data_IF_685981552279
#
_entry.id   IF_685981552279
#
_cell.length_a   1.000
_cell.length_b   1.000
_cell.length_c   1.000
_cell.angle_alpha   90.00
_cell.angle_beta   90.00
_cell.angle_gamma   90.00
#
_symmetry.space_group_name_H-M   'P 1'
#
loop_
_entity.id
_entity.type
_entity.pdbx_description
1 polymer ?
#
# COMPACT_ATOMS: atom_id res chain seq x y z
N UNK A 1 -28.47 20.22 -22.47
CA UNK A 1 -28.60 20.27 -21.11
C UNK A 1 -29.06 18.58 -21.10
N UNK A 2 -28.31 17.94 -20.84
CA UNK A 2 -27.36 17.35 -19.48
C UNK A 2 -26.75 16.26 -19.74
N UNK A 3 -25.17 16.41 -19.27
CA UNK A 3 -24.08 15.19 -19.56
C UNK A 3 -24.90 13.89 -18.85
N UNK A 4 -24.07 12.47 -19.80
CA UNK A 4 -23.86 11.77 -18.51
C UNK A 4 -23.04 10.88 -19.07
N UNK A 5 -21.18 11.10 -18.94
CA UNK A 5 -20.37 10.36 -19.16
C UNK A 5 -20.70 9.24 -18.08
N UNK A 6 -20.60 8.05 -19.15
CA UNK A 6 -21.05 6.83 -18.18
C UNK A 6 -19.21 6.30 -17.85
N UNK A 7 -18.86 6.48 -16.41
CA UNK A 7 -17.74 6.24 -16.12
C UNK A 7 -17.26 4.78 -16.35
N UNK A 8 -16.39 4.41 -17.06
CA UNK A 8 -15.76 3.42 -17.54
C UNK A 8 -14.88 2.72 -15.59
N UNK A 9 -15.85 1.70 -15.31
CA UNK A 9 -16.02 1.40 -13.65
C UNK A 9 -14.74 0.10 -14.52
N UNK A 10 -13.56 0.53 -13.81
CA UNK A 10 -12.18 -0.55 -13.37
C UNK A 10 -12.27 -1.71 -13.97
N UNK A 11 -11.78 -1.81 -15.24
CA UNK A 11 -11.29 -2.86 -16.03
C UNK A 11 -9.69 -2.76 -16.12
N UNK A 12 -8.52 -2.23 -15.15
CA UNK A 12 -7.20 -2.38 -15.25
C UNK A 12 -7.34 -3.69 -14.76
N UNK A 13 -7.32 -4.52 -13.76
CA UNK A 13 -7.21 -5.71 -13.32
C UNK A 13 -6.44 -6.75 -13.84
N UNK A 14 -6.69 -6.55 -15.14
CA UNK A 14 -6.24 -7.78 -16.20
C UNK A 14 -5.53 -7.60 -17.48
N UNK A 15 -5.21 -6.28 -17.92
CA UNK A 15 -4.67 -6.43 -19.19
C UNK A 15 -3.07 -6.34 -19.58
N UNK A 16 -2.19 -5.94 -18.57
CA UNK A 16 -0.96 -5.19 -18.80
C UNK A 16 0.08 -5.76 -17.89
N UNK A 17 0.27 -7.06 -16.96
CA UNK A 17 0.66 -7.84 -16.42
C UNK A 17 0.79 -8.85 -16.56
N UNK A 18 1.58 -9.49 -17.34
CA UNK A 18 1.70 -10.98 -17.50
C UNK A 18 0.89 -11.79 -16.11
N UNK A 19 -0.06 -12.33 -16.77
CA UNK A 19 -1.17 -13.05 -15.57
C UNK A 19 -0.12 -14.20 -15.04
N UNK A 20 1.12 -15.05 -15.51
CA UNK A 20 2.06 -15.75 -14.85
C UNK A 20 3.45 -15.25 -14.08
N UNK A 21 3.33 -13.89 -14.10
CA UNK A 21 3.87 -12.46 -13.46
C UNK A 21 3.72 -11.99 -12.17
N UNK A 22 2.15 -11.87 -12.72
CA UNK A 22 0.98 -11.54 -11.64
C UNK A 22 1.07 -12.59 -10.74
N UNK A 23 1.14 -13.88 -10.65
CA UNK A 23 1.02 -15.32 -9.93
C UNK A 23 2.35 -15.44 -8.62
N UNK A 24 3.11 -15.56 -9.68
CA UNK A 24 4.96 -15.84 -9.00
C UNK A 24 4.96 -14.46 -7.62
N UNK A 25 4.50 -12.71 -8.98
CA UNK A 25 4.19 -11.85 -7.78
C UNK A 25 3.54 -12.48 -6.83
N UNK A 26 2.23 -12.48 -6.39
CA UNK A 26 1.41 -12.39 -6.00
C UNK A 26 1.29 -13.67 -4.99
N UNK A 27 2.12 -14.50 -5.32
CA UNK A 27 2.54 -15.88 -4.26
C UNK A 27 3.53 -14.96 -3.35
N UNK A 28 4.71 -14.54 -4.19
CA UNK A 28 5.55 -13.40 -3.13
C UNK A 28 5.25 -12.57 -2.21
N UNK A 29 3.56 -11.90 -2.71
CA UNK A 29 3.00 -10.85 -1.92
C UNK A 29 2.61 -11.31 -0.96
N UNK A 30 1.72 -12.35 -0.73
CA UNK A 30 1.33 -13.01 0.19
C UNK A 30 2.07 -13.66 1.13
N UNK A 31 3.30 -14.21 1.44
CA UNK A 31 4.26 -14.53 1.77
C UNK A 31 4.74 -13.69 3.24
N UNK A 32 5.19 -12.14 2.12
CA UNK A 32 5.56 -11.03 2.52
C UNK A 32 4.76 -10.14 3.01
N UNK A 33 3.75 -10.48 3.30
CA UNK A 33 2.27 -9.56 3.69
C UNK A 33 3.04 -8.92 4.83
N UNK A 34 2.65 -7.48 5.01
CA UNK A 34 3.06 -6.96 6.56
C UNK A 34 1.70 -7.31 7.78
N UNK A 35 1.83 -7.72 8.65
CA UNK A 35 0.70 -8.04 9.49
C UNK A 35 0.62 -6.96 10.60
N UNK A 36 1.51 -6.13 10.43
CA UNK A 36 1.62 -5.05 12.02
C UNK A 36 2.10 -5.26 12.85
N UNK A 37 2.72 -6.32 13.31
CA UNK A 37 2.94 -6.92 14.73
C UNK A 37 4.32 -6.17 15.02
N UNK A 38 4.89 -6.59 16.14
CA UNK A 38 5.29 -5.38 16.99
C UNK A 38 7.16 -5.74 16.23
N UNK A 39 7.30 -7.14 16.25
CA UNK A 39 8.81 -8.11 15.16
C UNK A 39 8.83 -8.11 13.79
N UNK A 40 7.63 -6.90 13.11
CA UNK A 40 7.56 -6.72 11.85
C UNK A 40 8.54 -5.41 10.99
N UNK A 41 9.28 -5.66 10.47
CA UNK A 41 10.48 -4.45 9.98
C UNK A 41 9.89 -3.70 8.54
N UNK A 42 9.06 -2.78 9.39
CA UNK A 42 8.25 -1.18 8.25
C UNK A 42 8.84 -1.36 7.39
N UNK A 43 10.68 -0.56 7.66
CA UNK A 43 11.45 -0.14 6.57
C UNK A 43 11.91 -1.42 5.75
N UNK A 44 11.79 -2.14 6.32
CA UNK A 44 12.55 -3.65 5.24
C UNK A 44 11.15 -3.50 4.20
N UNK A 45 10.16 -3.93 4.50
CA UNK A 45 8.79 -3.68 3.97
C UNK A 45 8.59 -3.00 2.76
N UNK A 46 8.79 -1.78 3.46
CA UNK A 46 8.61 -0.79 2.20
C UNK A 46 9.69 -0.79 1.18
N UNK A 47 10.92 -1.53 1.62
CA UNK A 47 12.05 -1.29 0.61
C UNK A 47 11.71 -2.47 -0.42
N UNK A 48 11.63 -3.81 0.48
CA UNK A 48 11.15 -4.82 -0.94
C UNK A 48 9.94 -4.80 -1.51
N UNK A 49 8.91 -3.59 -1.30
CA UNK A 49 7.56 -3.20 -2.05
C UNK A 49 8.04 -2.54 -3.27
N UNK A 50 8.98 -1.44 -2.73
CA UNK A 50 9.86 -0.28 -3.96
C UNK A 50 10.33 -1.61 -5.17
N UNK A 51 11.42 -2.58 -4.57
CA UNK A 51 12.28 -3.81 -4.88
C UNK A 51 11.06 -4.12 -6.12
N UNK A 52 10.26 -4.84 -5.31
CA UNK A 52 9.09 -5.74 -6.46
C UNK A 52 8.56 -4.65 -7.33
N UNK A 53 8.21 -3.59 -7.27
CA UNK A 53 7.57 -2.45 -8.66
C UNK A 53 8.51 -2.32 -9.35
N UNK A 54 10.01 -1.51 -9.10
CA UNK A 54 11.10 -1.66 -10.20
C UNK A 54 10.95 -2.68 -10.93
N UNK A 55 11.02 -3.92 -10.47
CA UNK A 55 11.33 -4.98 -11.02
C UNK A 55 9.71 -5.02 -11.94
N UNK A 56 8.45 -4.61 -11.80
CA UNK A 56 7.66 -4.52 -13.00
C UNK A 56 7.41 -3.13 -13.85
N UNK A 57 7.90 -3.65 -15.09
CA UNK A 57 8.10 -2.53 -16.67
C UNK A 57 6.66 -2.62 -16.94
N UNK A 58 5.79 -1.61 -17.03
CA UNK A 58 4.39 -1.18 -17.69
C UNK A 58 4.49 -0.21 -18.70
N UNK A 59 4.66 -0.65 -20.08
CA UNK A 59 4.37 0.63 -20.99
C UNK A 59 3.39 1.56 -20.88
N UNK A 60 3.28 2.99 -20.19
CA UNK A 60 2.08 4.04 -19.68
C UNK A 60 1.88 3.86 -18.79
N UNK A 61 2.05 3.06 -17.74
CA UNK A 61 1.83 2.83 -16.02
C UNK A 61 2.39 3.60 -14.89
N UNK A 62 2.41 4.55 -14.87
CA UNK A 62 3.19 5.45 -13.64
C UNK A 62 3.53 4.79 -12.40
N UNK A 63 4.97 4.81 -11.54
CA UNK A 63 5.68 3.88 -10.73
C UNK A 63 4.94 3.98 -9.74
N UNK A 64 4.15 5.54 -9.38
CA UNK A 64 3.07 6.25 -8.44
C UNK A 64 1.77 5.60 -8.66
N UNK A 65 1.59 5.20 -9.75
CA UNK A 65 -0.22 4.79 -9.65
C UNK A 65 0.35 3.17 -9.33
N UNK A 66 1.04 2.35 -9.52
CA UNK A 66 1.82 0.87 -9.39
C UNK A 66 2.07 0.82 -8.08
N UNK A 67 2.33 1.79 -7.04
CA UNK A 67 2.84 1.23 -5.37
C UNK A 67 1.38 1.70 -4.99
N UNK A 68 0.46 2.45 -5.10
CA UNK A 68 -0.74 2.95 -4.58
C UNK A 68 -1.73 1.42 -5.24
N UNK A 69 -1.74 0.64 -6.13
CA UNK A 69 -2.12 -0.14 -6.19
C UNK A 69 -1.65 -1.41 -5.50
N UNK A 70 -0.51 -1.80 -5.83
CA UNK A 70 0.10 -3.07 -5.12
C UNK A 70 0.49 -2.73 -3.58
N UNK A 71 0.87 -2.30 -2.77
CA UNK A 71 0.64 -1.93 -1.86
C UNK A 71 -0.10 -2.31 -0.70
N UNK A 72 -1.77 -1.89 -0.96
CA UNK A 72 -2.80 -2.07 0.45
C UNK A 72 -2.65 -3.89 -0.29
N UNK A 73 -2.51 -4.52 -1.40
CA UNK A 73 -2.64 -6.05 -1.49
C UNK A 73 -1.62 -7.09 -0.34
N UNK A 74 -0.28 -6.00 -0.35
CA UNK A 74 0.76 -6.56 0.36
C UNK A 74 0.43 -5.98 2.24
N UNK A 75 -0.52 -5.91 3.28
CA UNK A 75 -1.36 -5.79 3.79
C UNK A 75 -2.25 -6.49 4.75
N UNK A 76 -1.55 -7.21 5.64
CA UNK A 76 -2.41 -8.07 6.34
C UNK A 76 -2.56 -7.76 7.85
N UNK A 77 -3.98 -9.00 8.41
CA UNK A 77 -4.39 -8.50 9.86
C UNK A 77 -4.53 -6.59 10.08
N UNK A 78 -3.45 -6.42 11.35
CA UNK A 78 -3.62 -4.81 11.51
C UNK A 78 -3.30 -3.66 10.55
N UNK A 79 -2.58 -4.27 9.95
CA UNK A 79 -2.10 -3.25 8.66
C UNK A 79 -3.29 -3.07 7.28
N UNK A 80 -4.06 -4.19 7.31
CA UNK A 80 -4.68 -4.40 5.94
C UNK A 80 -6.51 -3.56 6.74
N UNK A 81 -6.66 -3.63 8.14
CA UNK A 81 -7.56 -3.14 8.63
C UNK A 81 -7.39 -1.81 8.84
N UNK A 82 -6.24 -0.90 9.17
CA UNK A 82 -5.46 0.42 9.06
C UNK A 82 -5.83 0.72 7.40
N UNK A 83 -5.44 -0.16 6.93
CA UNK A 83 -5.25 0.57 4.98
C UNK A 83 -6.93 0.97 5.13
N UNK A 84 -8.24 -0.08 5.48
CA UNK A 84 -9.35 -0.13 5.38
C UNK A 84 -9.67 1.12 5.81
N UNK A 85 -9.68 1.25 7.07
CA UNK A 85 -10.10 2.81 7.56
C UNK A 85 -9.61 4.25 7.40
N UNK A 86 -8.46 3.91 7.17
CA UNK A 86 -7.83 5.41 7.14
C UNK A 86 -6.76 5.94 5.90
N UNK A 87 -7.02 4.73 4.69
CA UNK A 87 -6.13 4.31 3.44
C UNK A 87 -7.31 4.88 2.23
N UNK A 88 -8.35 3.62 2.08
CA UNK A 88 -9.19 3.46 1.07
C UNK A 88 -9.62 4.21 0.62
N UNK A 89 -10.13 5.22 -0.45
CA UNK A 89 -10.39 6.38 -0.44
C UNK A 89 -10.18 7.23 -0.41
N UNK A 90 -9.07 7.75 0.53
CA UNK A 90 -8.63 8.82 1.63
C UNK A 90 -7.84 9.25 1.14
N UNK A 91 -6.45 8.11 0.48
CA UNK A 91 -5.08 8.76 0.81
C UNK A 91 -5.16 8.18 -1.10
N UNK A 92 -4.78 9.44 -1.52
CA UNK A 92 -4.63 9.15 -3.13
C UNK A 92 -2.96 9.49 -3.58
N UNK A 93 -2.56 9.60 -2.22
CA UNK A 93 -0.64 10.06 -2.89
C UNK A 93 0.30 9.14 -2.21
N UNK A 94 1.81 9.21 -2.45
CA UNK A 94 2.25 8.06 -2.11
C UNK A 94 2.86 8.37 -0.99
N UNK A 95 3.39 9.48 -1.50
CA UNK A 95 4.59 10.32 0.14
C UNK A 95 3.47 10.11 1.17
N UNK A 96 2.06 10.52 1.00
CA UNK A 96 0.94 10.39 2.18
C UNK A 96 0.75 9.36 3.04
N UNK A 97 0.88 8.13 2.08
CA UNK A 97 0.85 6.97 2.22
C UNK A 97 1.79 6.52 3.43
N UNK A 98 2.85 6.76 3.07
CA UNK A 98 4.46 6.43 3.68
C UNK A 98 4.44 6.69 4.94
N UNK A 99 3.91 7.74 4.99
CA UNK A 99 4.09 9.30 6.14
C UNK A 99 3.24 8.27 7.51
N UNK A 100 2.01 8.03 7.13
CA UNK A 100 0.64 7.91 7.64
C UNK A 100 0.95 6.42 8.04
N UNK A 101 1.34 5.47 7.28
CA UNK A 101 1.97 4.18 7.69
C UNK A 101 2.73 3.58 8.37
N UNK A 102 3.80 5.12 8.14
CA UNK A 102 5.34 5.18 9.39
C UNK A 102 4.68 5.60 10.55
N UNK A 103 3.86 6.53 10.34
CA UNK A 103 3.66 7.35 11.54
C UNK A 103 2.88 6.38 12.79
N UNK A 104 2.17 5.25 11.79
CA UNK A 104 1.25 4.39 12.69
C UNK A 104 1.95 2.90 13.58
N UNK A 105 2.94 2.35 12.03
CA UNK A 105 3.37 1.24 12.02
C UNK A 105 5.20 1.21 12.65
N UNK A 106 6.26 2.28 12.67
CA UNK A 106 7.56 2.60 13.16
C UNK A 106 6.99 3.62 14.45
N UNK A 107 6.69 2.94 15.58
CA UNK A 107 6.86 3.73 17.04
C UNK A 107 8.30 4.49 17.24
N UNK A 108 9.64 3.76 16.83
CA UNK A 108 10.91 4.40 17.64
C UNK A 108 11.09 5.69 17.01
N UNK A 109 9.91 6.56 16.02
CA UNK A 109 10.34 7.84 16.32
C UNK A 109 9.43 9.26 16.71
N UNK A 110 8.07 8.43 17.18
CA UNK A 110 7.48 9.18 18.30
C UNK A 110 8.39 9.18 19.90
N UNK A 111 9.53 9.45 20.32
CA UNK A 111 9.74 10.30 21.54
C UNK A 111 8.63 11.22 21.75
N UNK A 112 7.49 10.52 22.17
CA UNK A 112 6.28 11.09 23.13
C UNK A 112 6.20 11.22 24.45
N UNK A 113 7.04 11.81 25.12
CA UNK A 113 6.46 12.45 26.42
C UNK A 113 5.89 13.44 26.03
N UNK A 114 4.33 12.95 26.28
CA UNK A 114 2.71 13.67 25.80
C UNK A 114 1.89 12.59 25.61
N UNK A 115 0.97 12.48 26.97
CA UNK A 115 -0.09 12.24 27.88
C UNK A 115 -0.25 11.60 28.99
N UNK A 116 0.66 12.19 29.84
CA UNK A 116 0.26 11.30 31.37
C UNK A 116 0.16 12.21 32.22
N UNK A 117 -1.05 13.16 31.60
CA UNK A 117 -1.87 13.93 32.48
C UNK A 117 -3.76 13.97 32.05
N UNK A 118 -4.05 12.97 32.74
CA UNK A 118 -5.46 13.00 32.98
C UNK A 118 -5.99 11.48 33.89
N UNK A 119 -5.69 11.67 35.24
CA UNK A 119 -6.65 11.02 36.45
C UNK A 119 -6.36 11.24 37.66
#
# INVERSE_FOLDING_TARGET
>A
MEKAQTESHLSITSNYINIELIKEFLEELQINAYHGWIDEDVMNHIAMVLKMIYSIYIPGVYSHQLRMEIFPLLLADEAKQWWINEGEGKITIWEELIEKFLCKFYPESYDGEEEMLEE
#
